data_IF_509953870857
#
_entry.id   IF_509953870857
#
_cell.length_a   1.000
_cell.length_b   1.000
_cell.length_c   1.000
_cell.angle_alpha   90.00
_cell.angle_beta   90.00
_cell.angle_gamma   90.00
#
_symmetry.space_group_name_H-M   'P 1'
#
loop_
_entity.id
_entity.type
_entity.pdbx_description
1 polymer ?
#
# COMPACT_ATOMS: atom_id res chain seq x y z
N UNK A 1 -7.03 -1.20 0.62
CA UNK A 1 -5.51 -0.81 0.78
C UNK A 1 -5.28 0.40 1.99
N UNK A 2 -6.23 0.84 2.78
CA UNK A 2 -6.64 1.37 3.69
C UNK A 2 -6.16 0.93 5.16
N UNK A 3 -6.16 -0.07 5.47
CA UNK A 3 -5.89 -0.84 6.49
C UNK A 3 -4.36 -1.18 6.51
N UNK A 4 -3.71 -1.28 5.66
CA UNK A 4 -1.95 -1.81 5.63
C UNK A 4 -1.60 -1.08 6.72
N UNK A 5 -0.27 -1.88 7.15
CA UNK A 5 -0.14 -1.29 8.46
C UNK A 5 -0.65 -1.58 9.66
N UNK A 6 -2.09 -2.29 9.74
CA UNK A 6 -2.54 -1.71 11.02
C UNK A 6 -2.31 -3.59 11.55
N UNK A 7 -1.72 -4.12 11.07
CA UNK A 7 -1.05 -5.72 11.36
C UNK A 7 0.19 -5.71 11.28
N UNK A 8 1.42 -6.15 11.61
CA UNK A 8 2.20 -6.14 11.08
C UNK A 8 2.37 -7.47 9.97
N UNK A 9 3.01 -7.13 8.75
CA UNK A 9 3.03 -8.01 7.94
C UNK A 9 3.95 -9.25 7.86
N UNK A 10 4.78 -8.92 8.87
CA UNK A 10 5.93 -10.17 8.98
C UNK A 10 5.60 -11.31 10.23
N UNK A 11 4.37 -10.99 10.64
CA UNK A 11 3.66 -11.86 11.63
C UNK A 11 3.59 -12.93 10.88
N UNK A 12 3.63 -14.83 11.54
CA UNK A 12 3.47 -15.54 10.55
C UNK A 12 2.02 -16.08 10.69
N UNK A 13 0.87 -15.29 11.59
CA UNK A 13 -0.40 -15.24 11.00
C UNK A 13 -0.87 -14.32 10.02
N UNK A 14 0.08 -12.93 9.23
CA UNK A 14 -0.37 -12.05 8.32
C UNK A 14 -1.15 -13.21 7.08
N UNK A 15 -1.88 -12.98 6.39
CA UNK A 15 -2.27 -13.53 5.08
C UNK A 15 -1.29 -12.49 4.29
N UNK A 16 -2.29 -11.63 3.70
CA UNK A 16 -2.03 -10.48 2.85
C UNK A 16 -3.11 -9.33 2.85
N UNK A 17 -2.84 -8.21 1.87
CA UNK A 17 -3.98 -7.07 1.99
C UNK A 17 -5.06 -7.23 1.24
N UNK A 18 -4.79 -7.66 -0.12
CA UNK A 18 -5.82 -8.70 -0.65
C UNK A 18 -4.92 -9.89 -1.60
N UNK A 19 -5.73 -10.44 -2.50
CA UNK A 19 -5.56 -11.17 -3.75
C UNK A 19 -5.63 -12.73 -3.36
N UNK A 20 -4.64 -13.80 -4.10
CA UNK A 20 -5.23 -14.94 -4.24
C UNK A 20 -4.93 -15.98 -2.58
N UNK A 21 -3.79 -15.25 -1.86
CA UNK A 21 -3.70 -15.71 -0.31
C UNK A 21 -5.39 -15.42 0.50
N UNK A 22 -5.69 -14.03 0.16
CA UNK A 22 -6.93 -13.61 1.03
C UNK A 22 -7.90 -14.72 0.45
N UNK A 23 -8.02 -15.07 -0.65
CA UNK A 23 -9.13 -15.37 -1.21
C UNK A 23 -8.88 -17.04 -1.05
N UNK A 24 -8.05 -17.62 -1.04
CA UNK A 24 -7.86 -18.80 -0.30
C UNK A 24 -8.31 -18.85 1.36
N UNK A 25 -8.10 -18.28 1.72
CA UNK A 25 -8.25 -18.60 3.35
C UNK A 25 -10.10 -17.87 3.55
N UNK A 26 -10.46 -17.05 2.77
CA UNK A 26 -11.63 -16.43 2.21
C UNK A 26 -12.91 -17.72 2.42
N UNK A 27 -12.23 -18.33 0.96
CA UNK A 27 -12.82 -19.12 0.81
C UNK A 27 -13.09 -20.69 1.47
N UNK A 28 -12.09 -20.89 2.50
CA UNK A 28 -12.38 -21.94 3.28
C UNK A 28 -12.89 -21.57 4.65
N UNK A 29 -12.77 -19.90 5.22
CA UNK A 29 -13.58 -20.12 6.26
C UNK A 29 -15.33 -20.19 6.18
N UNK A 30 -15.58 -20.70 7.43
CA UNK A 30 -17.37 -20.27 7.63
C UNK A 30 -17.33 -19.46 8.41
N UNK A 31 -16.43 -17.98 9.44
CA UNK A 31 -16.63 -17.23 10.31
C UNK A 31 -15.59 -15.95 9.14
N UNK A 32 -16.23 -14.68 9.14
CA UNK A 32 -15.17 -13.81 8.65
C UNK A 32 -15.55 -12.97 10.00
N UNK A 33 -14.84 -12.05 10.57
CA UNK A 33 -14.73 -11.31 11.49
C UNK A 33 -13.82 -9.93 11.06
N UNK A 34 -15.03 -8.98 10.65
CA UNK A 34 -14.85 -7.37 9.92
C UNK A 34 -14.54 -6.81 10.93
N UNK A 35 -13.18 -6.32 11.15
CA UNK A 35 -13.11 -5.13 12.26
C UNK A 35 -12.64 -3.87 11.57
N UNK A 36 -13.25 -2.72 11.96
CA UNK A 36 -13.09 -1.56 11.46
C UNK A 36 -13.24 -1.19 10.14
N UNK A 37 -13.86 -1.81 9.27
CA UNK A 37 -14.17 -2.21 8.06
C UNK A 37 -15.16 -1.67 7.49
N UNK A 38 -15.55 -0.71 6.53
CA UNK A 38 -16.97 -0.52 6.12
C UNK A 38 -17.65 -1.90 4.69
N UNK A 39 -16.78 -2.75 4.16
CA UNK A 39 -16.82 -4.07 3.92
C UNK A 39 -16.94 -2.96 2.62
N UNK A 40 -16.83 -2.35 1.76
CA UNK A 40 -17.47 -1.60 0.78
C UNK A 40 -16.19 -2.45 -0.63
N UNK A 41 -16.94 -2.68 -1.72
CA UNK A 41 -16.42 -3.61 -2.93
C UNK A 41 -15.90 -2.04 -3.23
N UNK A 42 -14.38 -2.21 -4.05
CA UNK A 42 -13.82 -1.55 -5.00
C UNK A 42 -13.03 -2.14 -5.53
N UNK A 43 -12.07 -1.58 -6.99
CA UNK A 43 -10.85 -2.26 -7.72
C UNK A 43 -9.94 -2.63 -6.65
N UNK A 44 -9.89 -2.23 -5.33
CA UNK A 44 -8.59 -2.13 -4.65
C UNK A 44 -8.87 -2.73 -2.82
N UNK A 45 -10.10 -3.35 -2.98
CA UNK A 45 -10.80 -4.18 -1.61
C UNK A 45 -10.51 -5.85 -1.96
N UNK A 46 -10.57 -6.49 -1.22
CA UNK A 46 -10.75 -7.67 -1.06
C UNK A 46 -12.34 -7.87 -0.65
N UNK A 47 -13.31 -8.66 -1.64
CA UNK A 47 -14.55 -9.43 -1.07
C UNK A 47 -14.78 -10.25 -0.34
N UNK A 48 -15.23 -10.89 0.17
CA UNK A 48 -16.08 -11.73 1.12
C UNK A 48 -17.43 -12.94 0.10
N UNK A 49 -16.01 -13.72 -0.58
CA UNK A 49 -16.85 -14.69 -1.26
C UNK A 49 -18.02 -15.49 -0.31
N UNK A 50 -19.04 -16.11 -1.28
CA UNK A 50 -19.76 -17.02 -1.04
C UNK A 50 -20.54 -16.29 0.58
N UNK A 51 -20.24 -15.24 0.51
CA UNK A 51 -20.68 -14.60 2.37
C UNK A 51 -21.77 -14.85 2.83
N UNK A 52 -23.19 -15.52 1.94
CA UNK A 52 -24.49 -16.04 2.47
C UNK A 52 -24.15 -17.06 3.11
N UNK A 53 -22.96 -18.01 3.03
CA UNK A 53 -23.10 -19.19 3.55
C UNK A 53 -21.86 -18.86 4.51
N UNK A 54 -21.68 -17.77 4.74
CA UNK A 54 -20.59 -17.51 6.16
C UNK A 54 -21.36 -16.88 7.52
N UNK A 55 -20.90 -17.24 8.61
CA UNK A 55 -21.23 -16.48 9.44
C UNK A 55 -20.41 -14.86 9.45
N UNK A 56 -21.03 -14.02 9.11
CA UNK A 56 -20.44 -12.45 9.30
C UNK A 56 -20.73 -11.59 10.36
N UNK A 57 -19.42 -11.75 11.60
CA UNK A 57 -19.09 -10.53 12.62
C UNK A 57 -19.04 -9.31 12.30
N UNK A 58 -19.71 -8.41 12.17
CA UNK A 58 -19.40 -7.00 11.55
C UNK A 58 -18.80 -5.61 13.07
N UNK A 59 -17.60 -5.67 13.12
CA UNK A 59 -17.77 -4.52 13.75
C UNK A 59 -17.21 -3.34 13.18
N UNK A 60 -18.04 -2.47 13.67
CA UNK A 60 -17.70 -0.88 13.09
C UNK A 60 -17.98 0.16 13.72
N UNK A 61 -17.47 1.22 13.94
CA UNK A 61 -18.03 2.67 14.82
C UNK A 61 -19.31 3.23 14.30
N UNK A 62 -19.20 3.25 13.00
CA UNK A 62 -20.52 3.72 12.12
C UNK A 62 -21.55 2.85 11.95
N UNK A 63 -22.60 2.97 12.36
CA UNK A 63 -23.93 1.91 12.32
C UNK A 63 -24.31 1.92 10.80
N UNK A 64 -24.44 3.03 10.12
CA UNK A 64 -24.46 2.81 8.32
C UNK A 64 -23.88 1.96 7.92
N UNK A 65 -22.68 1.46 8.39
CA UNK A 65 -21.99 -0.24 7.98
C UNK A 65 -22.50 -1.25 7.57
N UNK A 66 -23.30 -1.52 8.82
CA UNK A 66 -23.95 -2.52 8.87
C UNK A 66 -24.71 -2.84 7.75
N UNK A 67 -24.80 -4.01 7.51
CA UNK A 67 -25.70 -4.74 6.27
C UNK A 67 -25.68 -4.47 5.55
N UNK A 68 -24.71 -3.23 5.08
CA UNK A 68 -24.82 -2.25 3.62
C UNK A 68 -24.41 -3.12 2.32
N UNK A 69 -23.61 -3.50 2.99
CA UNK A 69 -22.90 -4.86 1.65
C UNK A 69 -23.72 -6.28 1.53
N UNK A 70 -22.93 -6.45 2.86
CA UNK A 70 -23.00 -8.28 3.62
C UNK A 70 -23.67 -8.42 4.68
N UNK A 71 -24.39 -9.82 4.45
CA UNK A 71 -25.58 -10.02 5.48
C UNK A 71 -24.77 -10.48 6.85
N UNK A 72 -25.01 -9.68 7.75
CA UNK A 72 -24.24 -9.75 9.17
C UNK A 72 -25.26 -10.28 10.55
N UNK A 73 -24.69 -11.38 10.56
CA UNK A 73 -25.07 -12.31 12.08
C UNK A 73 -24.87 -11.86 13.10
N UNK A 74 -23.81 -11.10 13.44
CA UNK A 74 -23.78 -10.19 14.79
C UNK A 74 -22.72 -8.85 14.25
N UNK A 75 -23.72 -7.95 14.58
CA UNK A 75 -23.51 -6.31 14.45
C UNK A 75 -22.42 -5.99 15.99
N UNK A 76 -21.41 -5.27 16.37
CA UNK A 76 -20.50 -4.69 17.23
C UNK A 76 -20.67 -3.19 16.77
N UNK A 77 -21.21 -2.04 17.57
CA UNK A 77 -21.19 -1.53 17.08
C UNK A 77 -20.00 -0.49 18.38
N UNK A 78 -19.01 0.51 18.34
CA UNK A 78 -18.29 1.14 19.09
C UNK A 78 -16.78 1.39 18.19
N UNK A 79 -15.70 2.00 19.38
CA UNK A 79 -14.76 2.13 18.87
C UNK A 79 -14.29 0.77 18.70
N UNK A 80 -12.54 0.60 17.71
CA UNK A 80 -12.08 -0.35 17.14
C UNK A 80 -11.09 -0.80 18.76
N UNK A 81 -10.61 0.66 18.92
CA UNK A 81 -10.19 -0.07 20.37
C UNK A 81 -10.01 -0.73 21.41
N UNK A 82 -11.46 -0.14 21.73
CA UNK A 82 -12.10 -0.38 23.27
C UNK A 82 -12.86 -1.91 23.06
N UNK A 83 -13.82 -2.17 22.24
CA UNK A 83 -14.11 -3.39 22.28
C UNK A 83 -12.90 -4.71 21.84
N UNK A 84 -11.93 -4.30 21.28
CA UNK A 84 -11.13 -5.64 21.00
C UNK A 84 -10.48 -5.73 22.11
N UNK A 85 -10.04 -4.47 23.13
CA UNK A 85 -9.61 -4.72 24.55
C UNK A 85 -10.63 -5.40 25.53
N UNK A 86 -12.28 -5.38 25.42
CA UNK A 86 -12.99 -6.30 26.29
C UNK A 86 -13.03 -7.73 25.18
N UNK A 87 -12.79 -7.73 24.41
CA UNK A 87 -12.44 -8.87 23.81
C UNK A 87 -11.24 -10.11 24.43
N UNK A 88 -10.59 -9.51 24.41
CA UNK A 88 -9.43 -9.76 25.31
C UNK A 88 -9.39 -10.13 26.36
N UNK A 89 -9.82 -9.27 27.60
CA UNK A 89 -10.00 -9.39 28.82
C UNK A 89 -11.14 -10.78 29.13
N UNK A 90 -12.29 -10.85 27.92
CA UNK A 90 -13.08 -11.66 28.49
C UNK A 90 -12.52 -12.91 27.53
N UNK A 91 -12.16 -12.99 26.51
CA UNK A 91 -10.83 -14.72 26.04
C UNK A 91 -10.18 -14.77 27.15
N UNK A 92 -9.47 -14.26 28.19
CA UNK A 92 -8.56 -14.29 29.07
C UNK A 92 -8.73 -14.84 30.32
N UNK A 93 -9.83 -14.39 30.78
CA UNK A 93 -11.47 -14.91 31.57
C UNK A 93 -11.81 -16.34 31.02
N UNK A 94 -12.46 -16.56 30.31
CA UNK A 94 -12.86 -17.90 29.89
C UNK A 94 -11.12 -19.26 29.22
N UNK A 95 -10.28 -18.79 29.25
CA UNK A 95 -9.61 -19.56 28.44
C UNK A 95 -9.58 -19.56 27.10
N UNK A 96 -8.59 -19.40 26.23
CA UNK A 96 -8.31 -19.68 24.96
C UNK A 96 -8.25 -21.09 24.43
N UNK A 97 -9.45 -21.44 23.87
CA UNK A 97 -9.25 -22.74 22.87
C UNK A 97 -8.02 -22.88 22.21
N UNK A 98 -7.61 -24.09 22.17
CA UNK A 98 -6.20 -24.66 21.45
C UNK A 98 -6.92 -24.57 20.03
N UNK A 99 -6.23 -24.04 18.81
CA UNK A 99 -6.28 -23.53 17.70
C UNK A 99 -6.00 -24.72 17.07
N UNK A 100 -5.79 -25.04 15.56
CA UNK A 100 -5.11 -25.74 14.46
C UNK A 100 -4.01 -24.70 14.44
N UNK A 101 -2.14 -24.99 14.31
CA UNK A 101 -1.34 -24.02 14.06
C UNK A 101 -1.85 -24.42 12.13
N UNK A 102 -1.73 -22.85 11.49
CA UNK A 102 -2.10 -22.94 10.08
C UNK A 102 -0.41 -22.12 9.62
N UNK A 103 0.07 -21.56 10.49
CA UNK A 103 1.31 -20.96 9.81
C UNK A 103 2.13 -21.45 8.80
N UNK A 104 2.24 -22.62 8.76
CA UNK A 104 2.79 -23.22 7.67
C UNK A 104 1.61 -23.28 6.55
N UNK A 105 0.43 -23.63 6.32
CA UNK A 105 -0.23 -23.12 5.19
C UNK A 105 -0.35 -22.03 5.00
N UNK A 106 -0.37 -20.49 5.98
CA UNK A 106 0.07 -19.37 5.43
C UNK A 106 1.39 -19.17 4.66
N UNK A 107 2.58 -19.65 5.27
CA UNK A 107 3.62 -19.61 4.38
C UNK A 107 3.53 -19.46 2.97
N UNK A 108 3.17 -21.16 2.83
CA UNK A 108 2.86 -21.68 1.62
C UNK A 108 1.81 -20.92 0.43
N UNK A 109 1.07 -20.59 0.99
CA UNK A 109 0.54 -19.73 -0.07
C UNK A 109 0.72 -18.28 -0.27
N UNK A 110 1.70 -17.52 1.16
CA UNK A 110 2.85 -16.56 0.37
C UNK A 110 3.49 -16.53 -0.30
N UNK A 111 4.12 -17.95 -0.02
CA UNK A 111 5.49 -17.98 -1.45
C UNK A 111 5.20 -18.08 -2.45
N UNK A 112 4.27 -18.84 -2.86
CA UNK A 112 3.64 -19.18 -4.15
C UNK A 112 3.28 -17.45 -4.83
N UNK A 113 2.79 -16.43 -4.16
CA UNK A 113 2.30 -14.94 -4.48
C UNK A 113 4.09 -14.58 -4.69
N UNK A 114 4.67 -14.42 -3.91
CA UNK A 114 6.19 -14.13 -3.64
C UNK A 114 6.71 -14.72 -5.03
N UNK A 115 6.94 -15.74 -5.91
CA UNK A 115 7.80 -16.23 -6.71
C UNK A 115 7.18 -15.34 -7.64
N UNK A 116 5.78 -14.86 -7.71
CA UNK A 116 5.67 -14.14 -9.25
C UNK A 116 6.20 -12.60 -9.09
N UNK A 117 6.96 -12.10 -8.20
CA UNK A 117 7.25 -10.98 -8.09
C UNK A 117 9.21 -11.15 -7.45
N UNK A 118 9.40 -11.65 -7.30
CA UNK A 118 10.98 -12.38 -6.85
C UNK A 118 12.09 -11.96 -8.08
N UNK A 119 11.43 -12.32 -9.16
CA UNK A 119 12.67 -12.43 -10.29
C UNK A 119 12.28 -10.48 -11.05
N UNK A 120 11.04 -10.03 -10.83
CA UNK A 120 11.15 -8.77 -11.43
C UNK A 120 11.45 -7.78 -10.29
N UNK A 121 11.77 -8.13 -8.55
CA UNK A 121 12.51 -7.27 -7.59
C UNK A 121 13.99 -7.51 -7.88
N UNK A 122 14.44 -8.46 -8.52
CA UNK A 122 15.89 -9.39 -8.55
C UNK A 122 16.53 -8.75 -9.92
N UNK A 123 15.55 -8.33 -10.73
CA UNK A 123 16.23 -7.67 -12.57
C UNK A 123 16.81 -6.74 -11.97
N UNK A 124 18.25 -7.24 -12.94
CA UNK A 124 19.31 -6.24 -13.16
C UNK A 124 18.87 -5.70 -14.84
N UNK A 125 17.97 -6.24 -15.28
CA UNK A 125 17.80 -4.99 -16.72
C UNK A 125 17.79 -4.54 -16.72
N UNK A 126 18.25 -3.29 -17.78
CA UNK A 126 17.50 -2.13 -18.00
C UNK A 126 16.24 -2.41 -19.12
N UNK A 127 15.57 -1.28 -19.16
CA UNK A 127 14.92 -0.18 -18.02
C UNK A 127 14.73 -0.73 -16.83
N UNK A 128 14.93 0.19 -16.13
CA UNK A 128 14.88 -0.31 -14.78
C UNK A 128 13.28 -0.75 -14.13
N UNK A 129 13.08 -2.11 -14.18
CA UNK A 129 11.98 -2.35 -13.38
C UNK A 129 11.64 -1.61 -12.29
N UNK A 130 10.44 -1.45 -12.06
CA UNK A 130 9.91 -0.64 -10.88
C UNK A 130 9.64 -1.20 -9.33
N UNK A 131 9.15 -2.93 -9.94
CA UNK A 131 9.67 -3.71 -8.40
C UNK A 131 10.92 -3.81 -8.23
N UNK A 132 12.08 -3.80 -8.89
CA UNK A 132 13.78 -3.20 -8.47
C UNK A 132 13.56 -2.20 -7.23
N UNK A 133 13.38 -1.11 -8.08
CA UNK A 133 12.72 -0.05 -7.07
C UNK A 133 11.96 -0.37 -5.34
N UNK A 134 11.03 -0.82 -5.68
CA UNK A 134 10.20 -1.31 -4.77
C UNK A 134 11.38 -1.98 -3.72
N UNK A 135 11.92 -2.86 -4.05
CA UNK A 135 12.80 -3.46 -3.33
C UNK A 135 13.98 -2.99 -2.66
N UNK A 136 14.11 -2.08 -3.28
CA UNK A 136 15.67 -1.09 -3.12
C UNK A 136 14.97 -0.18 -1.78
N UNK A 137 13.69 0.61 -2.12
CA UNK A 137 12.93 1.39 -1.10
C UNK A 137 13.05 0.30 0.02
N UNK A 138 12.60 -0.74 0.22
CA UNK A 138 12.12 -1.94 1.48
C UNK A 138 13.58 -2.15 1.88
N UNK A 139 14.73 -2.39 1.04
CA UNK A 139 15.65 -2.55 1.71
C UNK A 139 16.68 -1.49 2.17
N UNK A 140 16.45 -0.05 2.13
CA UNK A 140 17.46 1.19 2.46
C UNK A 140 16.99 1.59 3.23
N UNK A 141 15.05 1.40 3.66
CA UNK A 141 14.55 2.27 5.02
C UNK A 141 14.94 1.58 6.22
N UNK A 142 14.90 2.19 7.23
CA UNK A 142 15.04 1.63 8.63
C UNK A 142 13.28 1.30 8.45
N UNK A 143 13.47 -0.03 9.16
CA UNK A 143 11.71 -0.87 8.74
C UNK A 143 11.07 -0.42 10.25
N UNK A 144 11.81 -0.10 11.34
CA UNK A 144 11.13 0.38 12.14
C UNK A 144 10.94 1.72 12.49
N UNK A 145 11.67 2.69 11.27
CA UNK A 145 11.32 4.46 11.90
C UNK A 145 11.62 5.19 10.22
N UNK A 146 10.17 4.03 9.85
CA UNK A 146 10.21 4.70 8.31
C UNK A 146 8.59 5.04 7.85
N UNK A 147 8.24 5.60 6.71
CA UNK A 147 6.98 5.97 6.26
C UNK A 147 6.85 5.77 4.91
N UNK A 148 5.93 4.92 3.89
CA UNK A 148 5.66 5.24 2.80
C UNK A 148 4.53 4.82 2.32
N UNK A 149 4.09 6.55 1.02
CA UNK A 149 2.97 6.09 0.24
C UNK A 149 3.48 5.92 -1.35
N UNK A 150 2.19 6.17 -1.63
CA UNK A 150 2.68 5.63 -3.46
C UNK A 150 1.64 6.18 -4.41
N UNK A 151 1.47 7.26 -4.71
CA UNK A 151 0.26 8.19 -5.52
C UNK A 151 -0.42 7.24 -6.57
N UNK A 152 -1.58 7.47 -6.91
CA UNK A 152 -2.51 6.96 -8.12
C UNK A 152 -1.99 6.45 -9.26
N UNK A 153 -2.50 5.33 -9.45
CA UNK A 153 -2.08 4.30 -11.03
C UNK A 153 -1.30 3.18 -10.61
N UNK A 154 -0.32 2.80 -11.88
CA UNK A 154 0.36 1.61 -11.57
C UNK A 154 1.06 1.15 -10.62
N UNK A 155 1.96 2.75 -9.68
CA UNK A 155 2.43 2.28 -8.31
C UNK A 155 1.78 2.48 -7.36
N UNK A 156 1.02 2.40 -7.16
CA UNK A 156 0.05 2.00 -5.98
C UNK A 156 0.04 0.44 -6.23
N UNK A 157 -0.69 0.18 -7.13
CA UNK A 157 -1.28 -1.21 -7.40
C UNK A 157 0.12 -2.23 -7.45
N UNK A 158 1.23 -1.87 -7.75
CA UNK A 158 2.37 -2.60 -7.31
C UNK A 158 3.53 -2.43 -6.44
N UNK A 159 3.46 -1.47 -5.77
CA UNK A 159 4.19 -0.99 -4.55
C UNK A 159 3.01 -2.11 -3.64
N UNK A 160 1.97 -1.74 -3.20
CA UNK A 160 1.18 -2.15 -1.81
C UNK A 160 0.49 -3.49 -2.42
N UNK A 161 1.37 -4.34 -3.36
CA UNK A 161 1.61 -5.82 -3.97
C UNK A 161 2.86 -6.39 -2.93
N UNK A 162 3.69 -5.79 -2.95
CA UNK A 162 4.88 -6.18 -2.81
C UNK A 162 5.82 -5.30 -1.44
N UNK A 163 5.16 -4.17 -1.09
CA UNK A 163 5.74 -3.64 0.27
C UNK A 163 5.09 -4.09 1.33
N UNK A 164 6.15 -4.48 2.52
CA UNK A 164 6.00 -4.44 3.57
C UNK A 164 5.87 -3.91 4.40
N UNK A 165 4.73 -4.00 5.07
CA UNK A 165 4.47 -2.46 6.20
C UNK A 165 4.34 -3.50 7.86
N UNK A 166 5.70 -2.98 8.59
CA UNK A 166 5.33 -3.73 9.68
C UNK A 166 5.03 -3.34 10.91
N UNK A 167 4.68 -2.00 10.92
CA UNK A 167 4.84 -0.95 11.88
C UNK A 167 3.51 0.15 11.73
N UNK A 168 3.37 0.70 12.79
CA UNK A 168 1.23 0.98 12.58
C UNK A 168 2.26 2.87 11.87
N UNK A 169 1.05 2.98 11.08
CA UNK A 169 1.50 4.41 10.08
C UNK A 169 2.95 4.29 9.33
N UNK A 170 3.31 2.94 9.16
CA UNK A 170 4.81 2.74 8.27
C UNK A 170 4.62 2.71 6.68
N UNK A 171 2.86 2.46 6.21
CA UNK A 171 2.63 2.88 5.15
C UNK A 171 1.24 2.80 4.97
N UNK A 172 1.08 4.01 4.20
CA UNK A 172 -0.35 4.51 4.29
C UNK A 172 -0.97 4.93 2.53
N UNK A 173 -1.75 3.73 2.85
CA UNK A 173 -2.21 3.22 1.00
C UNK A 173 -3.77 4.23 1.20
N UNK A 174 -4.03 4.58 -0.08
CA UNK A 174 -5.61 4.85 -0.36
C UNK A 174 -6.03 4.52 -1.56
N UNK A 175 -7.43 4.24 -1.72
CA UNK A 175 -8.22 3.50 -2.59
C UNK A 175 -9.78 3.57 -2.93
N UNK A 176 -10.55 4.20 -1.95
CA UNK A 176 -11.53 4.81 -2.48
C UNK A 176 -11.92 5.82 -3.64
N UNK A 177 -10.99 6.62 -3.42
CA UNK A 177 -10.83 7.10 -4.81
C UNK A 177 -9.67 7.55 -5.01
N UNK A 178 -9.18 7.86 -6.76
CA UNK A 178 -8.22 7.22 -7.25
C UNK A 178 -7.51 8.76 -7.92
N UNK A 179 -7.44 9.78 -6.63
CA UNK A 179 -7.27 11.33 -7.17
C UNK A 179 -5.43 11.65 -7.32
N UNK A 180 -5.10 11.74 -8.67
CA UNK A 180 -3.97 12.39 -9.06
C UNK A 180 -2.90 13.65 -7.73
N UNK A 181 -2.14 13.48 -7.44
CA UNK A 181 -1.21 14.66 -6.81
C UNK A 181 -1.95 14.30 -5.34
N UNK A 182 -2.10 13.00 -4.44
CA UNK A 182 -2.93 13.24 -3.33
C UNK A 182 -1.35 12.82 -2.40
N UNK A 183 -0.27 11.80 -3.13
CA UNK A 183 0.87 11.59 -2.70
C UNK A 183 1.74 12.24 -1.90
N UNK A 184 2.43 13.70 -2.55
CA UNK A 184 3.17 14.49 -1.79
C UNK A 184 2.03 15.46 -0.55
N UNK A 185 0.81 15.84 -0.78
CA UNK A 185 0.42 16.16 0.74
C UNK A 185 0.34 14.98 2.08
N UNK A 186 0.51 13.92 1.40
CA UNK A 186 0.44 13.08 2.79
C UNK A 186 1.96 12.76 2.98
N UNK A 187 2.87 12.92 2.48
CA UNK A 187 4.05 12.72 2.66
C UNK A 187 4.25 14.00 3.30
N UNK A 188 3.99 15.29 2.94
CA UNK A 188 4.10 16.47 4.39
C UNK A 188 3.84 16.12 5.45
N UNK A 189 2.22 15.53 5.36
CA UNK A 189 2.16 15.38 6.72
C UNK A 189 2.08 14.89 7.52
N UNK A 190 2.71 13.65 6.96
CA UNK A 190 3.66 12.36 7.65
C UNK A 190 5.03 12.57 8.31
N UNK A 191 5.76 13.34 7.63
CA UNK A 191 6.88 14.27 7.87
C UNK A 191 6.21 15.10 9.30
N UNK A 192 5.56 16.35 8.91
CA UNK A 192 5.14 17.26 9.71
C UNK A 192 4.76 16.50 11.41
N UNK A 193 3.77 15.45 10.78
CA UNK A 193 2.87 15.03 12.11
C UNK A 193 4.68 13.50 13.29
N UNK A 194 5.30 12.88 12.02
CA UNK A 194 6.38 12.30 12.30
C UNK A 194 7.71 12.59 12.09
N UNK A 195 7.96 13.69 12.22
CA UNK A 195 9.94 14.35 11.72
C UNK A 195 10.47 13.66 11.95
N UNK A 196 10.91 12.46 13.04
CA UNK A 196 11.95 11.33 13.07
C UNK A 196 11.71 10.41 11.85
N UNK A 197 10.85 9.85 11.54
CA UNK A 197 10.69 9.03 10.05
C UNK A 197 11.13 9.46 9.02
N UNK A 198 12.18 8.12 8.23
CA UNK A 198 12.02 8.16 6.85
C UNK A 198 10.56 8.73 5.93
N UNK A 199 10.95 9.50 5.05
CA UNK A 199 9.24 9.68 4.08
C UNK A 199 9.46 9.23 3.17
N UNK A 200 9.17 8.69 2.45
CA UNK A 200 9.19 8.24 1.07
C UNK A 200 7.77 8.31 0.11
N UNK A 201 7.46 9.07 -0.75
CA UNK A 201 6.52 8.86 -2.20
C UNK A 201 6.66 8.49 -2.94
N UNK A 202 6.19 7.15 -3.37
CA UNK A 202 6.50 6.41 -4.71
C UNK A 202 5.34 7.50 -6.07
N UNK A 203 6.02 7.78 -6.76
CA UNK A 203 5.09 8.94 -7.68
C UNK A 203 5.02 8.34 -9.40
N UNK A 204 4.09 7.96 -9.87
CA UNK A 204 3.91 7.74 -11.06
C UNK A 204 4.11 9.22 -12.09
N UNK A 205 4.45 9.09 -13.42
CA UNK A 205 4.38 10.94 -14.43
C UNK A 205 3.37 11.71 -14.51
N UNK A 206 2.02 11.30 -14.06
CA UNK A 206 0.95 11.97 -14.16
C UNK A 206 0.93 12.48 -12.90
N UNK A 207 0.90 11.28 -11.83
CA UNK A 207 0.87 12.32 -10.34
C UNK A 207 1.52 13.01 -9.84
N UNK A 208 3.11 12.43 -10.05
CA UNK A 208 4.35 13.61 -10.15
C UNK A 208 3.88 15.52 -10.80
N UNK A 209 3.39 15.26 -12.68
CA UNK A 209 2.99 16.36 -13.34
C UNK A 209 2.11 17.16 -12.61
N UNK A 210 0.82 16.38 -11.49
CA UNK A 210 -0.07 16.94 -11.13
C UNK A 210 0.45 17.52 -9.80
N UNK A 211 1.64 17.73 -9.50
CA UNK A 211 1.75 18.35 -7.88
C UNK A 211 3.53 18.99 -8.21
N UNK A 212 4.11 19.05 -9.39
CA UNK A 212 5.10 19.13 -9.54
C UNK A 212 6.10 20.37 -9.33
N UNK A 213 4.25 21.78 -9.12
CA UNK A 213 4.58 22.68 -8.80
C UNK A 213 4.51 23.13 -7.18
N UNK A 214 3.68 22.30 -6.21
CA UNK A 214 3.66 21.83 -4.82
C UNK A 214 4.70 21.72 -4.03
N UNK A 215 6.06 21.33 -5.03
CA UNK A 215 7.17 20.64 -4.54
C UNK A 215 7.90 22.27 -3.82
N UNK A 216 7.58 23.37 -4.02
CA UNK A 216 8.19 24.33 -3.51
C UNK A 216 7.84 24.67 -2.03
N UNK A 217 6.46 24.07 -1.83
CA UNK A 217 6.04 23.83 -0.10
C UNK A 217 6.84 23.26 0.43
N UNK A 218 7.73 22.29 -0.05
CA UNK A 218 8.45 21.27 0.49
C UNK A 218 9.78 21.56 0.98
N UNK A 219 10.51 22.43 -0.40
CA UNK A 219 11.71 23.18 -0.19
C UNK A 219 11.20 23.93 1.01
N UNK A 220 10.43 25.56 0.51
CA UNK A 220 10.21 26.42 1.56
C UNK A 220 9.86 25.82 3.05
N UNK A 221 9.36 24.87 3.48
CA UNK A 221 9.21 24.57 4.56
C UNK A 221 10.79 23.66 4.85
N UNK A 222 11.34 23.36 4.46
CA UNK A 222 12.53 22.39 4.75
C UNK A 222 12.37 20.82 4.79
N UNK A 223 11.39 20.49 4.59
CA UNK A 223 10.33 19.30 4.76
C UNK A 223 11.70 18.12 3.92
N UNK A 224 12.46 16.83 4.87
CA UNK A 224 13.36 16.25 4.24
C UNK A 224 12.11 15.29 3.63
N UNK A 225 11.70 14.73 2.75
CA UNK A 225 10.74 13.42 2.04
C UNK A 225 11.30 13.62 0.65
N UNK A 226 11.47 12.11 0.66
CA UNK A 226 12.42 11.09 -0.61
C UNK A 226 11.36 10.60 -1.58
N UNK A 227 11.40 11.21 -2.57
CA UNK A 227 10.16 11.08 -4.07
C UNK A 227 11.18 9.96 -4.89
N UNK A 228 10.58 8.87 -4.99
CA UNK A 228 10.68 7.82 -6.05
C UNK A 228 9.75 7.99 -6.76
N UNK A 229 10.29 8.31 -8.06
CA UNK A 229 9.55 9.05 -9.58
C UNK A 229 9.91 8.07 -10.58
N UNK A 230 8.55 6.99 -10.72
CA UNK A 230 8.64 5.72 -11.56
C UNK A 230 8.08 6.14 -12.70
N UNK A 231 8.96 7.02 -13.68
CA UNK A 231 9.10 7.24 -15.25
C UNK A 231 8.46 6.05 -16.42
N UNK A 232 7.57 6.22 -16.91
CA UNK A 232 6.88 5.22 -17.97
C UNK A 232 6.58 6.07 -18.88
N UNK A 233 7.31 7.14 -19.11
CA UNK A 233 6.21 8.44 -20.23
C UNK A 233 4.51 8.50 -20.01
N UNK A 234 3.74 8.66 -18.99
CA UNK A 234 2.82 8.52 -18.87
C UNK A 234 1.34 7.90 -18.54
N UNK A 235 0.42 7.64 -18.71
CA UNK A 235 -0.79 7.04 -18.64
C UNK A 235 -0.25 5.49 -19.27
N UNK A 236 0.02 4.57 -18.25
CA UNK A 236 0.24 3.64 -18.67
C UNK A 236 -1.56 2.72 -18.59
N UNK A 237 -1.54 1.60 -19.18
CA UNK A 237 -2.49 0.59 -19.41
C UNK A 237 -2.51 0.46 -17.70
N UNK A 238 -3.79 0.04 -16.74
CA UNK A 238 -4.17 0.15 -15.46
C UNK A 238 -3.65 -1.69 -14.97
N UNK A 239 -2.28 -1.88 -14.35
CA UNK A 239 -2.34 -3.27 -13.47
C UNK A 239 -2.86 -4.57 -14.17
N UNK A 240 -4.20 -3.95 -13.76
CA UNK A 240 -5.27 -5.18 -14.30
C UNK A 240 -5.96 -5.42 -15.28
N UNK A 241 -5.20 -4.96 -16.24
CA UNK A 241 -5.66 -5.32 -17.94
C UNK A 241 -5.97 -3.79 -18.56
N UNK A 242 -7.38 -4.03 -19.55
CA UNK A 242 -7.96 -3.05 -19.92
C UNK A 242 -8.27 -2.17 -19.14
N UNK A 243 -8.09 -1.91 -17.84
CA UNK A 243 -8.22 -0.84 -16.77
C UNK A 243 -9.54 -0.42 -16.69
N UNK A 244 -9.77 0.88 -16.11
CA UNK A 244 -11.03 1.67 -16.16
C UNK A 244 -11.23 2.61 -17.29
N UNK A 245 -10.21 2.71 -17.88
CA UNK A 245 -9.76 3.77 -19.08
C UNK A 245 -9.26 3.24 -20.24
N UNK A 246 -9.81 2.23 -20.61
CA UNK A 246 -8.48 1.71 -21.70
C UNK A 246 -7.69 2.57 -22.84
N UNK A 247 -8.56 3.15 -22.86
CA UNK A 247 -8.08 4.39 -24.27
C UNK A 247 -7.69 5.10 -23.95
N UNK A 248 -7.23 5.92 -22.79
CA UNK A 248 -6.49 6.82 -21.94
C UNK A 248 -5.54 7.28 -22.90
N UNK A 249 -4.52 5.70 -22.42
CA UNK A 249 -3.43 5.53 -22.87
C UNK A 249 -3.21 5.52 -24.70
N UNK A 250 -4.16 4.98 -25.30
CA UNK A 250 -4.20 5.32 -26.42
C UNK A 250 -4.20 6.82 -26.98
N UNK A 251 -5.40 7.67 -26.66
CA UNK A 251 -5.43 8.98 -27.00
C UNK A 251 -4.45 10.03 -26.27
N UNK A 252 -3.59 9.55 -25.30
CA UNK A 252 -3.07 10.73 -24.36
C UNK A 252 -1.36 10.29 -25.16
N UNK A 253 -0.70 11.28 -26.12
CA UNK A 253 0.40 11.01 -26.13
C UNK A 253 1.36 11.40 -24.89
N UNK A 254 2.40 10.69 -25.60
CA UNK A 254 3.79 11.44 -24.25
C UNK A 254 4.91 11.09 -24.79
N UNK A 255 5.66 11.88 -23.98
CA UNK A 255 7.24 11.95 -24.15
C UNK A 255 7.89 11.67 -22.71
N UNK A 256 9.30 11.17 -22.97
CA UNK A 256 10.27 10.87 -22.15
C UNK A 256 11.05 12.58 -20.87
N UNK A 257 10.01 13.00 -20.24
CA UNK A 257 10.33 14.18 -19.92
C UNK A 257 11.56 14.12 -18.84
N UNK A 258 12.74 14.83 -18.88
CA UNK A 258 13.68 14.98 -17.72
C UNK A 258 12.96 15.80 -16.77
N UNK A 259 12.20 15.24 -15.78
CA UNK A 259 11.48 15.76 -14.65
C UNK A 259 12.40 16.09 -13.46
N UNK A 260 13.79 15.79 -13.20
CA UNK A 260 15.08 15.60 -12.35
C UNK A 260 15.18 17.13 -12.79
N UNK A 261 15.55 17.82 -13.88
CA UNK A 261 16.01 19.13 -14.15
C UNK A 261 14.57 20.36 -13.68
N UNK A 262 13.41 19.69 -13.59
CA UNK A 262 12.25 20.56 -13.39
C UNK A 262 12.49 20.76 -11.71
N UNK A 263 12.65 19.37 -10.94
CA UNK A 263 12.91 19.99 -9.36
C UNK A 263 14.56 20.55 -8.68
N UNK A 264 15.25 20.40 -10.07
CA UNK A 264 16.31 21.12 -9.31
C UNK A 264 16.44 22.36 -9.69
N UNK A 265 15.51 22.86 -10.68
CA UNK A 265 15.24 24.34 -10.66
C UNK A 265 13.77 24.89 -9.42
N UNK A 266 14.13 24.28 -8.57
CA UNK A 266 13.09 24.41 -7.53
C UNK A 266 14.11 24.24 -6.04
N UNK A 267 15.24 23.52 -6.45
CA UNK A 267 16.47 23.90 -5.57
C UNK A 267 16.39 22.54 -4.57
N UNK A 268 15.86 21.30 -5.63
CA UNK A 268 15.61 20.10 -5.02
C UNK A 268 17.10 19.21 -5.83
N UNK A 269 17.66 18.58 -4.74
CA UNK A 269 18.80 17.13 -4.91
C UNK A 269 18.27 16.56 -6.14
N UNK A 270 18.35 16.16 -7.19
CA UNK A 270 17.29 14.60 -8.12
C UNK A 270 18.72 14.59 -8.24
N UNK A 271 18.13 12.74 -8.76
CA UNK A 271 19.18 11.92 -9.78
C UNK A 271 18.22 11.30 -10.66
N UNK A 272 18.31 10.84 -11.54
CA UNK A 272 18.47 10.47 -13.02
C UNK A 272 18.62 9.36 -13.30
N UNK A 273 17.76 7.74 -12.99
CA UNK A 273 18.56 6.37 -13.17
C UNK A 273 17.73 5.82 -13.94
N UNK A 274 18.30 4.98 -14.65
CA UNK A 274 18.76 4.58 -16.01
C UNK A 274 19.33 3.36 -16.04
N UNK A 275 20.24 2.81 -15.02
CA UNK A 275 20.52 1.51 -14.47
C UNK A 275 20.07 1.12 -12.86
N UNK A 276 19.53 -0.30 -12.99
CA UNK A 276 19.32 -0.92 -11.51
C UNK A 276 20.60 -0.44 -10.78
N UNK A 277 21.13 -1.10 -10.98
CA UNK A 277 22.45 -0.77 -10.18
C UNK A 277 22.87 0.64 -9.44
N UNK A 278 22.31 1.73 -10.13
CA UNK A 278 22.23 3.00 -9.60
C UNK A 278 21.10 2.87 -8.21
N UNK A 279 20.02 2.44 -8.47
CA UNK A 279 18.91 2.41 -7.64
C UNK A 279 19.43 2.84 -5.89
N UNK A 280 20.25 1.59 -5.09
CA UNK A 280 20.53 1.50 -4.26
C UNK A 280 21.20 2.97 -3.81
N UNK A 281 22.36 3.06 -4.58
CA UNK A 281 23.32 4.20 -4.14
C UNK A 281 22.78 5.88 -4.16
N UNK A 282 21.65 6.04 -4.97
CA UNK A 282 20.78 6.85 -5.05
C UNK A 282 19.87 7.11 -3.82
N UNK A 283 18.99 6.07 -3.58
CA UNK A 283 18.13 6.17 -2.50
C UNK A 283 19.19 6.47 -1.07
N UNK A 284 20.25 5.58 -1.05
CA UNK A 284 21.37 5.80 0.37
C UNK A 284 21.55 7.34 0.14
N UNK A 285 22.05 8.11 -0.99
CA UNK A 285 22.40 9.28 -0.89
C UNK A 285 20.92 10.59 -0.51
N UNK A 286 19.83 10.06 -0.97
CA UNK A 286 18.26 10.90 -0.98
C UNK A 286 18.17 10.42 0.27
N UNK A 287 18.00 9.76 1.28
CA UNK A 287 17.93 9.66 3.09
C UNK A 287 18.71 10.13 3.86
N UNK A 288 19.73 10.95 3.56
CA UNK A 288 20.45 11.68 3.78
C UNK A 288 20.06 13.75 4.03
#
# INVERSE_FOLDING_TARGET
MNAKSCFPEDHPLFICVRGDPAEYFIKRSNLVLAIGCGLSPSLFSQGISSASAKKIIHYVVEESNINRIYPTEHAVVGDTKLVLWQLIVELDRRGALKRKDITNEIEAVKRTKAEKYDSLMESGEPPVNPYRVYAEIMASLDRKNRFVTHESGNTRDQLSTVYEAIIPYGFMGWGNVSTLGFSLGVAMGAKLAMPGREIVSVNGDAGFSYQVGNYEAVVSSRLGITTGHINNSGYSPVFWGNGHSPYTSEVTPFDIVNTSRVVEGLGIHSERIEDPDEVAPALGSALK
#
